data_IF_466244282441
#
_entry.id   IF_466244282441
#
_cell.length_a   1.000
_cell.length_b   1.000
_cell.length_c   1.000
_cell.angle_alpha   90.00
_cell.angle_beta   90.00
_cell.angle_gamma   90.00
#
_symmetry.space_group_name_H-M   'P 1'
#
loop_
_entity.id
_entity.type
_entity.pdbx_description
1 polymer ?
#
# COMPACT_ATOMS: atom_id res chain seq x y z
N UNK A 1 15.90 -14.55 22.06
CA UNK A 1 14.62 -13.37 21.35
C UNK A 1 14.28 -13.68 20.47
N UNK A 2 12.79 -13.69 20.14
CA UNK A 2 12.10 -13.57 19.14
C UNK A 2 12.54 -12.20 18.45
N UNK A 3 12.83 -12.61 16.79
CA UNK A 3 13.03 -11.29 16.06
C UNK A 3 11.86 -9.99 15.82
N UNK A 4 12.56 -9.08 16.11
CA UNK A 4 11.72 -8.10 16.49
C UNK A 4 10.86 -7.93 14.74
N UNK A 5 9.46 -8.37 14.10
CA UNK A 5 9.60 -8.45 13.06
C UNK A 5 8.86 -7.17 12.57
N UNK A 6 9.11 -6.33 11.68
CA UNK A 6 9.34 -4.92 11.47
C UNK A 6 8.04 -5.05 10.50
N UNK A 7 6.73 -4.46 11.13
CA UNK A 7 5.37 -4.54 11.01
C UNK A 7 5.34 -3.68 9.31
N UNK A 8 6.03 -3.88 8.64
CA UNK A 8 6.05 -2.50 7.58
C UNK A 8 4.82 -3.55 6.35
N UNK A 9 4.30 -4.69 6.65
CA UNK A 9 3.13 -5.43 5.45
C UNK A 9 1.73 -4.64 5.60
N UNK A 10 1.27 -4.55 4.74
CA UNK A 10 0.10 -3.90 5.10
C UNK A 10 -1.33 -4.87 4.81
N UNK A 11 -2.04 -4.85 5.41
CA UNK A 11 -3.13 -6.25 5.56
C UNK A 11 -3.29 -6.74 4.38
N UNK A 12 -3.73 -6.01 3.25
CA UNK A 12 -3.98 -6.18 1.57
C UNK A 12 -2.48 -7.36 1.44
N UNK A 13 -1.34 -6.78 1.58
CA UNK A 13 -0.26 -7.78 1.24
C UNK A 13 -0.02 -9.02 2.04
N UNK A 14 0.01 -8.73 3.33
CA UNK A 14 -0.26 -10.24 4.34
C UNK A 14 -1.37 -11.16 3.78
N UNK A 15 -2.92 -10.80 3.11
CA UNK A 15 -3.77 -11.69 2.45
C UNK A 15 -3.16 -12.06 1.71
N UNK A 16 -2.89 -11.40 0.34
CA UNK A 16 -2.46 -11.66 -0.72
C UNK A 16 -1.00 -12.02 -1.39
N UNK A 17 0.05 -12.23 -0.31
CA UNK A 17 0.98 -12.93 -0.67
C UNK A 17 0.53 -14.70 -0.76
N UNK A 18 -0.16 -14.86 -1.26
CA UNK A 18 -0.96 -16.37 -1.56
C UNK A 18 -1.18 -16.65 -2.75
N UNK A 19 -0.68 -17.53 -3.25
CA UNK A 19 -0.99 -17.46 -4.64
C UNK A 19 -2.17 -18.20 -5.22
N UNK A 20 -2.69 -18.53 -4.38
CA UNK A 20 -4.65 -19.14 -4.60
C UNK A 20 -5.29 -17.60 -4.63
N UNK A 21 -5.23 -17.02 -3.62
CA UNK A 21 -5.52 -15.66 -3.29
C UNK A 21 -5.64 -14.79 -4.23
N UNK A 22 -4.06 -14.28 -5.47
CA UNK A 22 -3.92 -13.72 -6.21
C UNK A 22 -4.38 -14.48 -7.35
N UNK A 23 -4.44 -15.42 -7.61
CA UNK A 23 -5.24 -16.15 -8.74
C UNK A 23 -6.56 -16.01 -8.87
N UNK A 24 -7.28 -16.05 -7.61
CA UNK A 24 -8.57 -16.01 -7.58
C UNK A 24 -8.88 -14.27 -7.87
N UNK A 25 -7.91 -12.98 -7.28
CA UNK A 25 -8.34 -11.79 -7.57
C UNK A 25 -7.73 -11.31 -9.08
N UNK A 26 -6.59 -12.10 -9.76
CA UNK A 26 -6.34 -11.99 -11.02
C UNK A 26 -8.07 -12.57 -11.64
N UNK A 27 -8.32 -13.37 -11.66
CA UNK A 27 -9.27 -13.99 -12.31
C UNK A 27 -10.34 -12.80 -12.13
N UNK A 28 -11.02 -12.31 -10.98
CA UNK A 28 -11.86 -11.54 -10.81
C UNK A 28 -11.59 -9.75 -11.27
N UNK A 29 -10.32 -9.48 -11.40
CA UNK A 29 -9.56 -8.39 -12.57
C UNK A 29 -10.57 -8.51 -14.12
N UNK A 30 -9.31 -10.15 -14.47
CA UNK A 30 -9.61 -9.78 -15.75
C UNK A 30 -10.48 -10.82 -16.37
N UNK A 31 -11.40 -11.35 -15.89
CA UNK A 31 -12.12 -12.72 -16.55
C UNK A 31 -11.33 -13.77 -16.84
N UNK A 32 -9.72 -13.51 -16.32
CA UNK A 32 -8.71 -15.19 -16.75
C UNK A 32 -8.35 -15.80 -15.43
N UNK A 33 -8.62 -17.09 -15.66
CA UNK A 33 -8.58 -18.44 -14.87
C UNK A 33 -6.49 -18.55 -15.20
N UNK A 34 -5.96 -18.53 -13.90
CA UNK A 34 -5.08 -19.20 -13.72
C UNK A 34 -5.09 -20.32 -12.96
N UNK A 35 -3.89 -21.11 -12.80
CA UNK A 35 -3.43 -22.11 -11.65
C UNK A 35 -2.68 -21.28 -10.73
N UNK A 36 -2.84 -21.59 -9.42
CA UNK A 36 -1.71 -20.87 -8.47
C UNK A 36 -0.56 -21.30 -8.55
N UNK A 37 -0.06 -22.56 -9.00
CA UNK A 37 1.12 -22.58 -9.70
C UNK A 37 2.11 -21.90 -11.09
N UNK A 38 1.46 -21.48 -11.51
CA UNK A 38 1.61 -20.82 -13.20
C UNK A 38 1.66 -18.96 -12.29
N UNK A 39 1.90 -18.86 -10.95
CA UNK A 39 2.36 -17.45 -10.54
C UNK A 39 3.54 -17.64 -9.98
N UNK A 40 4.04 -16.74 -10.31
CA UNK A 40 5.82 -16.31 -9.48
C UNK A 40 5.85 -15.34 -8.76
N UNK A 41 5.15 -14.53 -7.62
CA UNK A 41 5.40 -13.43 -6.82
C UNK A 41 7.05 -13.17 -7.06
N UNK A 42 6.85 -11.91 -7.51
CA UNK A 42 7.93 -10.73 -7.93
C UNK A 42 8.06 -9.66 -7.78
N UNK A 43 7.03 -9.39 -6.18
CA UNK A 43 7.48 -8.03 -5.43
C UNK A 43 8.50 -7.98 -4.80
N UNK A 44 8.85 -6.70 -5.25
CA UNK A 44 10.23 -6.30 -5.37
C UNK A 44 10.51 -5.55 -3.57
N UNK A 45 11.60 -5.98 -3.02
CA UNK A 45 11.57 -5.29 -1.64
C UNK A 45 12.55 -4.02 -1.87
N UNK A 46 11.73 -2.73 -0.98
CA UNK A 46 12.71 -1.64 -1.07
C UNK A 46 11.73 -0.99 -2.26
N UNK A 47 11.57 -0.75 -2.96
CA UNK A 47 11.19 -0.06 -4.19
C UNK A 47 11.43 1.31 -3.82
N UNK A 48 10.04 1.83 -3.41
CA UNK A 48 9.78 3.20 -2.94
C UNK A 48 10.66 2.65 -1.31
N UNK A 49 10.59 4.78 -0.77
CA UNK A 49 10.72 4.57 0.49
C UNK A 49 10.39 3.99 1.58
N UNK A 50 11.54 3.72 3.02
CA UNK A 50 10.79 2.64 3.79
C UNK A 50 10.17 2.64 4.69
N UNK A 51 8.55 2.90 4.07
CA UNK A 51 7.34 2.77 4.31
C UNK A 51 6.57 1.53 4.02
N UNK A 52 5.26 1.33 4.54
CA UNK A 52 4.55 -0.04 4.40
C UNK A 52 4.50 -0.66 3.12
N UNK A 53 5.01 -1.35 2.68
CA UNK A 53 4.66 -2.79 1.67
C UNK A 53 3.36 -2.94 1.59
N UNK A 54 2.78 -2.06 1.01
CA UNK A 54 1.51 -1.68 0.48
C UNK A 54 1.39 -2.70 -1.32
N UNK A 55 2.71 -2.89 -1.82
CA UNK A 55 2.53 -3.34 -2.95
C UNK A 55 2.45 -5.09 -3.11
N UNK A 56 2.30 -5.55 -3.94
CA UNK A 56 2.48 -7.09 -4.38
C UNK A 56 2.89 -7.20 -6.20
N UNK A 57 3.73 -7.53 -6.52
CA UNK A 57 3.62 -8.02 -8.03
C UNK A 57 3.91 -9.24 -8.22
N UNK A 58 3.55 -9.87 -9.07
CA UNK A 58 3.57 -11.27 -9.52
C UNK A 58 3.97 -11.68 -11.17
N UNK A 59 4.01 -12.91 -11.52
CA UNK A 59 4.14 -13.24 -12.93
C UNK A 59 3.32 -14.17 -13.28
N UNK A 60 2.95 -14.06 -14.68
CA UNK A 60 1.84 -14.97 -14.84
C UNK A 60 2.42 -15.47 -16.48
N UNK A 61 3.36 -16.26 -16.77
CA UNK A 61 3.74 -16.08 -18.55
C UNK A 61 4.68 -15.00 -18.54
N UNK A 62 4.14 -14.62 -19.82
CA UNK A 62 4.93 -13.29 -20.39
C UNK A 62 4.62 -11.57 -19.76
N UNK A 63 3.76 -12.21 -18.56
CA UNK A 63 2.65 -11.18 -17.59
C UNK A 63 3.44 -10.26 -16.36
N UNK A 64 3.87 -8.93 -16.53
CA UNK A 64 4.34 -9.11 -15.05
C UNK A 64 2.31 -8.23 -14.40
N UNK A 65 1.93 -8.46 -13.28
CA UNK A 65 1.18 -8.43 -12.70
C UNK A 65 1.25 -7.04 -11.41
N UNK A 66 0.99 -5.98 -11.24
CA UNK A 66 1.83 -4.86 -9.98
C UNK A 66 0.31 -4.54 -9.45
N UNK A 67 0.18 -5.08 -8.43
CA UNK A 67 -0.79 -4.84 -7.34
C UNK A 67 -0.42 -3.50 -6.49
N UNK A 68 -1.09 -2.08 -6.29
CA UNK A 68 -0.97 -1.54 -5.05
C UNK A 68 -2.06 -1.07 -4.38
N UNK A 69 -2.22 -0.97 -3.07
CA UNK A 69 -3.22 -0.84 -1.79
C UNK A 69 -2.91 0.64 -1.76
N UNK A 70 -3.82 1.41 -1.68
CA UNK A 70 -3.90 2.92 -1.52
C UNK A 70 -4.97 3.65 -0.69
N UNK A 71 -5.21 3.49 0.83
CA UNK A 71 -6.16 3.71 1.54
C UNK A 71 -6.22 5.01 2.48
N UNK A 72 -5.01 6.11 2.08
CA UNK A 72 -5.27 7.48 2.49
C UNK A 72 -6.01 8.71 1.92
N UNK A 73 -5.57 8.72 0.62
CA UNK A 73 -6.30 9.51 0.14
C UNK A 73 -6.08 9.65 -1.69
N UNK A 74 -7.02 9.89 -2.28
CA UNK A 74 -6.95 9.58 -3.59
C UNK A 74 -5.79 10.47 -4.12
N UNK A 75 -5.07 9.22 -5.34
CA UNK A 75 -3.45 10.24 -5.64
C UNK A 75 -3.79 9.80 -7.31
N UNK A 76 -3.93 11.00 -8.17
CA UNK A 76 -3.52 10.92 -9.90
C UNK A 76 -2.10 10.45 -10.11
N UNK A 77 -1.35 10.32 -9.13
CA UNK A 77 0.60 10.41 -9.35
C UNK A 77 0.42 9.05 -9.62
N UNK A 78 -0.10 8.08 -9.04
CA UNK A 78 -0.10 6.60 -9.08
C UNK A 78 0.46 5.95 -10.60
N UNK A 79 0.20 6.34 -11.74
CA UNK A 79 0.75 6.06 -12.66
C UNK A 79 2.09 6.50 -13.18
N UNK A 80 2.67 7.77 -12.60
CA UNK A 80 3.68 7.79 -12.10
C UNK A 80 4.98 7.08 -11.21
N UNK A 81 4.45 6.55 -10.26
CA UNK A 81 4.71 5.24 -9.33
C UNK A 81 4.71 4.24 -10.13
N UNK A 82 3.88 3.96 -10.75
CA UNK A 82 3.59 2.56 -11.43
C UNK A 82 4.77 2.22 -12.52
N UNK A 83 5.23 3.72 -13.11
CA UNK A 83 6.66 3.84 -14.21
C UNK A 83 7.88 3.29 -13.59
N UNK A 84 7.58 4.18 -12.26
CA UNK A 84 9.35 3.75 -11.47
C UNK A 84 9.50 2.62 -10.95
N UNK A 85 8.00 1.64 -10.66
CA UNK A 85 8.12 0.39 -10.26
C UNK A 85 8.86 -0.53 -11.39
N UNK A 86 7.75 -0.53 -12.55
CA UNK A 86 8.31 -1.30 -13.46
C UNK A 86 9.59 -1.16 -14.33
N UNK A 87 9.94 0.17 -14.08
CA UNK A 87 11.43 0.24 -14.63
C UNK A 87 12.17 -0.58 -13.60
N UNK A 88 11.89 -0.36 -12.27
CA UNK A 88 12.27 -0.96 -11.20
C UNK A 88 12.58 -2.95 -11.24
N UNK A 89 11.57 -3.04 -11.94
CA UNK A 89 10.84 -4.37 -11.53
C UNK A 89 12.18 -5.24 -13.19
N UNK A 90 11.74 -4.41 -14.29
CA UNK A 90 12.52 -5.03 -15.90
C UNK A 90 14.26 -4.98 -15.36
N UNK A 91 14.47 -3.59 -15.08
CA UNK A 91 15.99 -3.94 -14.83
C UNK A 91 16.77 -4.98 -14.09
N UNK A 92 16.03 -5.47 -13.13
CA UNK A 92 16.01 -6.65 -12.51
C UNK A 92 15.69 -7.85 -12.71
N UNK A 93 14.80 -8.43 -13.76
CA UNK A 93 14.77 -9.11 -14.20
C UNK A 93 15.54 -9.25 -15.62
N UNK A 94 15.84 -8.32 -16.18
CA UNK A 94 16.15 -8.85 -17.71
C UNK A 94 17.94 -8.65 -17.15
N UNK A 95 18.39 -9.87 -16.74
CA UNK A 95 19.39 -9.86 -16.08
C UNK A 95 21.02 -9.48 -17.32
N UNK A 96 20.51 -9.28 -18.50
CA UNK A 96 21.35 -8.54 -19.16
C UNK A 96 21.32 -7.18 -19.80
N UNK A 97 22.36 -6.31 -19.55
CA UNK A 97 22.34 -4.95 -19.87
C UNK A 97 22.72 -5.02 -21.19
N UNK A 98 23.38 -6.18 -21.47
CA UNK A 98 23.09 -6.38 -23.23
C UNK A 98 22.17 -6.50 -23.92
N UNK A 99 20.81 -6.77 -23.10
CA UNK A 99 19.57 -7.19 -23.91
C UNK A 99 19.46 -5.30 -25.23
N UNK A 100 20.00 -4.27 -24.19
CA UNK A 100 19.90 -2.87 -25.05
C UNK A 100 21.03 -2.91 -26.39
N UNK A 101 21.76 -3.84 -26.25
CA UNK A 101 22.40 -4.20 -27.50
C UNK A 101 22.18 -4.74 -28.64
N UNK A 102 21.45 -5.52 -27.93
CA UNK A 102 21.29 -6.49 -29.59
C UNK A 102 20.65 -6.12 -30.28
N UNK A 103 20.72 -6.95 -31.84
CA UNK A 103 20.16 -5.78 -32.93
C UNK A 103 18.76 -6.36 -33.07
N UNK A 104 18.32 -7.74 -32.43
CA UNK A 104 17.58 -8.03 -32.51
C UNK A 104 16.03 -7.83 -32.17
N UNK A 105 14.92 -7.48 -31.99
CA UNK A 105 13.90 -7.15 -30.64
C UNK A 105 13.98 -8.46 -30.01
N UNK A 106 13.40 -8.10 -28.60
CA UNK A 106 13.73 -9.01 -27.59
C UNK A 106 12.26 -8.62 -26.32
N UNK A 107 11.28 -9.57 -27.17
CA UNK A 107 10.03 -9.73 -26.47
C UNK A 107 10.14 -9.57 -24.96
N UNK A 108 9.77 -8.59 -23.73
CA UNK A 108 9.87 -8.28 -22.10
C UNK A 108 8.27 -8.42 -21.90
N UNK A 109 8.13 -9.38 -20.91
CA UNK A 109 6.68 -9.15 -20.63
C UNK A 109 6.03 -7.93 -20.05
N UNK A 110 4.69 -7.86 -20.83
CA UNK A 110 3.60 -7.08 -20.71
C UNK A 110 3.81 -6.52 -18.95
N UNK A 111 3.21 -5.38 -19.16
CA UNK A 111 2.77 -5.17 -17.21
C UNK A 111 1.20 -4.82 -17.66
N UNK A 112 0.47 -5.05 -15.96
CA UNK A 112 -1.00 -4.74 -15.87
C UNK A 112 -0.27 -4.55 -14.25
N UNK A 113 -1.42 -3.04 -14.44
CA UNK A 113 -1.11 -2.10 -13.31
C UNK A 113 -2.41 -2.26 -12.58
N UNK A 114 -2.25 -2.47 -11.35
CA UNK A 114 -3.83 -2.38 -10.47
C UNK A 114 -3.78 -1.42 -9.33
N UNK A 115 -4.43 -0.75 -8.98
CA UNK A 115 -4.96 -0.14 -7.90
C UNK A 115 -6.25 0.08 -7.27
N UNK A 116 -6.24 -0.57 -5.78
CA UNK A 116 -7.20 -0.99 -4.45
C UNK A 116 -6.90 1.14 -3.84
N UNK A 117 -8.04 1.47 -4.30
CA UNK A 117 -8.48 2.51 -3.29
C UNK A 117 -9.62 2.04 -2.06
N UNK A 118 -9.24 2.08 -0.84
CA UNK A 118 -9.97 2.06 0.20
C UNK A 118 -9.58 3.84 1.32
N UNK A 119 -9.67 4.66 0.77
CA UNK A 119 -9.66 6.06 1.06
C UNK A 119 -11.01 6.38 1.52
N UNK A 120 -11.09 7.29 2.13
CA UNK A 120 -12.43 7.99 2.93
C UNK A 120 -13.29 9.21 1.78
N UNK A 121 -12.30 9.17 0.49
CA UNK A 121 -13.07 10.11 -0.57
C UNK A 121 -14.12 9.65 -1.50
N UNK A 122 -14.97 9.67 -1.78
CA UNK A 122 -15.67 9.71 -2.82
C UNK A 122 -15.70 9.38 -4.15
N UNK A 123 -15.12 8.07 -4.34
CA UNK A 123 -14.32 8.01 -5.90
C UNK A 123 -15.45 7.13 -6.69
N UNK A 124 -15.55 6.68 -7.65
CA UNK A 124 -16.21 6.08 -8.99
C UNK A 124 -15.50 4.56 -8.66
N UNK A 125 -16.49 3.50 -8.45
CA UNK A 125 -16.18 2.15 -8.14
C UNK A 125 -14.97 1.55 -9.11
N UNK A 126 -14.91 1.80 -10.44
CA UNK A 126 -13.79 1.82 -11.15
C UNK A 126 -12.92 2.96 -11.69
N UNK A 127 -12.30 3.23 -12.32
CA UNK A 127 -11.35 4.41 -13.34
C UNK A 127 -10.12 4.18 -13.85
N UNK A 128 -9.65 4.57 -15.04
CA UNK A 128 -8.16 4.89 -15.30
C UNK A 128 -7.57 6.22 -15.43
N UNK A 129 -6.28 5.37 -14.66
CA UNK A 129 -5.20 7.04 -14.45
C UNK A 129 -4.08 6.75 -15.64
N UNK A 130 -4.79 7.54 -16.69
CA UNK A 130 -3.59 7.88 -17.11
C UNK A 130 -2.35 8.74 -17.18
N UNK A 131 -0.94 7.91 -17.29
CA UNK A 131 0.23 8.78 -17.58
C UNK A 131 0.52 10.15 -17.68
N UNK A 132 -0.15 9.80 -19.19
CA UNK A 132 -0.30 11.20 -20.72
C UNK A 132 -0.93 12.50 -19.44
N UNK A 133 -2.03 12.21 -18.65
CA UNK A 133 -2.75 13.11 -17.60
C UNK A 133 -1.58 14.26 -16.92
N UNK A 134 -0.68 13.69 -16.82
CA UNK A 134 0.86 14.36 -15.79
C UNK A 134 1.33 15.14 -16.69
N UNK A 135 1.41 14.49 -17.80
CA UNK A 135 2.02 15.73 -18.82
C UNK A 135 1.99 17.49 -19.22
N UNK A 136 2.66 18.53 -19.01
CA UNK A 136 2.42 19.89 -19.45
C UNK A 136 1.85 19.71 -21.16
N UNK A 137 2.40 18.82 -21.78
CA UNK A 137 2.15 18.95 -22.71
C UNK A 137 1.72 17.82 -23.42
N UNK A 138 0.72 17.61 -24.69
CA UNK A 138 0.06 16.82 -24.75
C UNK A 138 1.07 15.84 -26.06
N UNK A 139 1.05 14.54 -25.78
CA UNK A 139 2.40 13.50 -26.50
C UNK A 139 1.34 12.01 -26.41
N UNK A 140 1.47 11.34 -27.27
CA UNK A 140 1.94 9.78 -27.15
C UNK A 140 3.16 9.15 -26.86
N UNK A 141 4.33 9.86 -26.74
CA UNK A 141 5.44 8.60 -26.26
C UNK A 141 5.74 8.72 -25.01
N UNK A 142 5.03 8.29 -24.80
CA UNK A 142 4.78 7.22 -22.89
C UNK A 142 3.41 7.49 -22.88
N UNK A 143 3.08 6.30 -22.99
CA UNK A 143 1.96 5.97 -22.01
C UNK A 143 2.04 5.04 -20.85
N UNK A 144 1.05 4.81 -19.89
CA UNK A 144 0.86 4.02 -18.86
C UNK A 144 -0.18 4.43 -18.21
N UNK A 145 -1.48 2.92 -18.35
CA UNK A 145 -2.54 3.26 -17.93
C UNK A 145 -2.67 2.39 -16.22
N UNK A 146 -3.16 2.88 -15.61
CA UNK A 146 -3.51 2.29 -14.17
C UNK A 146 -5.09 2.15 -14.10
N UNK A 147 -6.05 0.61 -13.95
CA UNK A 147 -6.79 -0.04 -13.57
C UNK A 147 -7.38 0.65 -12.21
N UNK A 148 -7.62 1.75 -11.56
CA UNK A 148 -8.23 1.57 -10.30
C UNK A 148 -9.89 1.46 -9.73
N UNK A 149 -9.62 0.40 -8.52
CA UNK A 149 -10.52 0.35 -8.46
C UNK A 149 -11.23 0.83 -6.88
N UNK A 150 -12.14 1.04 -6.39
CA UNK A 150 -12.83 1.87 -5.07
C UNK A 150 -13.26 0.22 -4.88
N UNK A 151 -12.27 -0.23 -3.44
CA UNK A 151 -12.56 -1.17 -2.55
C UNK A 151 -13.16 -0.98 -1.20
N UNK A 152 -13.78 0.45 -1.34
CA UNK A 152 -14.77 0.69 0.19
C UNK A 152 -15.49 -0.45 -0.11
N UNK A 153 -16.17 -0.90 1.11
CA UNK A 153 -17.40 -1.87 0.85
C UNK A 153 -18.61 -0.95 1.19
N UNK A 154 -18.73 -1.71 -0.16
CA UNK A 154 -20.75 -1.51 -0.77
C UNK A 154 -21.53 -3.02 -1.49
N UNK A 155 -22.10 -2.72 -1.46
CA UNK A 155 -23.26 -3.77 -1.61
C UNK A 155 -23.32 -3.63 -3.36
N UNK A 156 -22.71 -3.10 -3.56
CA UNK A 156 -22.81 -3.05 -5.20
C UNK A 156 -21.96 -3.29 -5.91
N UNK A 157 -20.61 -3.55 -5.57
CA UNK A 157 -19.28 -3.43 -6.16
C UNK A 157 -18.79 -5.16 -6.65
N UNK A 158 -19.14 -5.42 -7.90
CA UNK A 158 -18.56 -6.26 -9.17
C UNK A 158 -17.61 -6.74 -8.43
N UNK A 159 -16.55 -6.03 -8.27
CA UNK A 159 -14.87 -6.27 -7.89
C UNK A 159 -15.50 -7.25 -6.66
N UNK A 160 -15.63 -6.75 -5.81
CA UNK A 160 -16.02 -7.49 -4.12
C UNK A 160 -16.83 -8.30 -4.31
N UNK A 161 -17.59 -8.38 -4.77
CA UNK A 161 -18.78 -9.57 -5.67
C UNK A 161 -18.34 -10.98 -6.38
N UNK A 162 -16.71 -10.92 -6.92
CA UNK A 162 -16.21 -11.82 -7.45
C UNK A 162 -14.76 -12.39 -7.02
N UNK A 163 -14.13 -11.86 -6.03
CA UNK A 163 -13.22 -11.39 -5.25
C UNK A 163 -13.81 -11.70 -3.19
N UNK A 164 -13.81 -13.18 -3.21
CA UNK A 164 -14.20 -13.51 -1.79
C UNK A 164 -13.06 -12.59 -0.69
N UNK A 165 -11.66 -13.09 -0.72
CA UNK A 165 -11.02 -12.68 0.24
C UNK A 165 -10.63 -10.82 -0.07
N UNK A 166 -11.14 -10.49 -1.22
CA UNK A 166 -11.10 -8.49 -1.69
C UNK A 166 -12.06 -8.24 -0.43
N UNK A 167 -13.22 -9.37 -0.79
CA UNK A 167 -14.57 -8.41 0.27
C UNK A 167 -14.80 -8.48 1.66
N UNK A 168 -14.08 -9.68 1.81
CA UNK A 168 -13.45 -10.20 3.46
C UNK A 168 -12.49 -8.90 4.04
N UNK A 169 -12.00 -8.60 3.30
CA UNK A 169 -10.79 -7.27 3.39
C UNK A 169 -11.35 -6.02 3.78
N UNK A 170 -12.41 -5.79 2.84
CA UNK A 170 -13.30 -4.41 2.48
C UNK A 170 -14.33 -4.43 3.48
N UNK A 171 -14.91 -5.47 4.05
CA UNK A 171 -15.72 -5.44 4.98
C UNK A 171 -14.77 -5.63 6.40
N UNK A 172 -14.26 -5.90 6.85
CA UNK A 172 -12.94 -5.97 8.24
C UNK A 172 -12.66 -4.41 8.34
N UNK A 173 -12.15 -3.50 6.96
CA UNK A 173 -11.75 -2.75 8.05
C UNK A 173 -12.65 -1.31 7.67
N UNK A 174 -13.85 -1.84 7.02
CA UNK A 174 -15.46 -1.20 7.16
C UNK A 174 -15.63 -1.43 8.46
N UNK A 175 -15.40 -2.59 9.28
CA UNK A 175 -15.84 -2.46 10.91
C UNK A 175 -14.53 -1.84 11.73
N UNK A 176 -13.83 -1.84 11.48
CA UNK A 176 -12.76 -0.86 12.06
C UNK A 176 -13.71 0.56 12.22
N UNK A 177 -14.17 1.26 10.86
CA UNK A 177 -14.40 2.39 10.47
C UNK A 177 -15.92 2.75 10.92
N UNK A 178 -16.30 1.79 11.43
CA UNK A 178 -17.99 1.62 12.18
C UNK A 178 -17.70 1.57 12.91
N UNK A 179 -16.74 0.97 14.07
CA UNK A 179 -16.37 1.28 15.45
C UNK A 179 -15.80 2.25 15.96
N UNK A 180 -14.84 2.85 15.27
CA UNK A 180 -14.29 4.57 15.03
C UNK A 180 -15.51 5.58 15.32
N UNK A 181 -16.30 5.52 14.07
CA UNK A 181 -17.49 6.21 14.00
C UNK A 181 -18.52 6.34 15.48
N UNK A 182 -18.81 4.39 15.63
CA UNK A 182 -19.19 4.68 17.07
C UNK A 182 -18.36 5.14 17.72
N UNK A 183 -17.81 5.96 17.91
CA UNK A 183 -16.89 6.63 18.67
C UNK A 183 -15.99 5.49 19.85
N UNK A 184 -15.59 4.45 19.45
CA UNK A 184 -14.88 3.61 19.74
C UNK A 184 -13.42 4.18 20.27
N UNK A 185 -12.68 3.58 20.95
CA UNK A 185 -11.10 3.32 20.85
C UNK A 185 -10.40 2.40 19.47
N UNK A 186 -9.46 3.37 18.59
CA UNK A 186 -8.81 2.55 17.49
C UNK A 186 -8.83 0.96 17.95
N UNK A 187 -7.80 0.61 19.38
CA UNK A 187 -7.87 -0.78 19.93
C UNK A 187 -9.05 -1.58 20.11
N UNK A 188 -9.87 -1.16 20.23
CA UNK A 188 -11.32 -1.62 21.01
C UNK A 188 -11.62 -1.99 19.30
N UNK A 189 -11.90 -1.21 18.38
CA UNK A 189 -13.09 -1.34 17.23
C UNK A 189 -11.81 -2.46 15.70
N UNK A 190 -10.73 -2.67 16.35
CA UNK A 190 -10.12 -3.50 16.00
C UNK A 190 -10.48 -5.06 16.15
N UNK A 191 -10.54 -4.62 17.74
CA UNK A 191 -10.16 -6.05 18.35
C UNK A 191 -12.01 -6.60 17.98
N UNK A 192 -12.77 -5.75 17.85
CA UNK A 192 -14.60 -5.99 17.73
C UNK A 192 -14.36 -6.67 16.25
N UNK A 193 -13.84 -6.14 15.13
CA UNK A 193 -14.09 -6.40 13.59
C UNK A 193 -12.88 -7.54 13.73
N UNK A 194 -12.48 -8.22 14.21
CA UNK A 194 -11.53 -9.13 14.25
C UNK A 194 -12.97 -10.05 14.90
N UNK A 195 -13.20 -10.14 15.77
CA UNK A 195 -14.36 -10.87 16.23
C UNK A 195 -15.46 -11.29 15.48
N UNK A 196 -15.67 -10.04 15.02
CA UNK A 196 -16.90 -10.05 14.11
C UNK A 196 -16.59 -11.05 12.78
N UNK A 197 -15.02 -10.99 12.32
CA UNK A 197 -14.84 -11.37 10.81
C UNK A 197 -15.02 -13.21 11.22
N UNK A 198 -14.23 -13.45 12.57
CA UNK A 198 -14.47 -14.63 12.98
C UNK A 198 -15.55 -15.47 13.40
N UNK A 199 -16.64 -15.07 13.50
CA UNK A 199 -17.94 -14.95 14.08
C UNK A 199 -19.01 -15.57 12.83
N UNK A 200 -18.96 -14.77 11.92
CA UNK A 200 -19.04 -14.73 10.51
C UNK A 200 -18.80 -15.19 9.01
N UNK A 201 -17.91 -16.04 10.00
CA UNK A 201 -17.36 -16.87 8.46
C UNK A 201 -16.46 -15.39 7.45
N UNK A 202 -15.95 -14.66 7.92
CA UNK A 202 -15.79 -13.62 6.82
C UNK A 202 -13.64 -13.41 7.49
N UNK A 203 -13.35 -14.84 6.43
CA UNK A 203 -11.71 -15.13 6.38
C UNK A 203 -11.58 -15.59 7.71
N UNK A 204 -12.61 -16.73 8.59
CA UNK A 204 -12.44 -16.62 10.05
C UNK A 204 -11.00 -17.68 10.21
N UNK A 205 -10.63 -18.70 9.43
CA UNK A 205 -9.03 -18.95 9.82
C UNK A 205 -8.13 -18.29 9.72
N UNK A 206 -8.14 -17.10 8.69
CA UNK A 206 -6.97 -16.27 8.52
C UNK A 206 -7.02 -15.41 10.29
N UNK A 207 -7.91 -14.89 10.12
CA UNK A 207 -8.07 -13.82 11.63
C UNK A 207 -7.87 -14.65 12.97
N UNK A 208 -8.28 -15.89 13.19
CA UNK A 208 -7.82 -16.92 13.66
C UNK A 208 -6.58 -17.20 14.36
N UNK A 209 -5.85 -17.48 13.02
CA UNK A 209 -4.46 -17.79 12.87
C UNK A 209 -3.73 -16.38 13.64
N UNK A 210 -3.85 -15.20 12.30
CA UNK A 210 -2.81 -14.06 12.31
C UNK A 210 -3.56 -12.77 13.67
N UNK A 211 -4.44 -13.10 14.73
CA UNK A 211 -5.05 -12.42 15.26
C UNK A 211 -3.91 -11.11 15.87
N UNK A 212 -2.96 -11.56 16.31
CA UNK A 212 -2.05 -10.70 17.10
C UNK A 212 -1.27 -9.32 16.00
N UNK A 213 -0.95 -10.16 14.42
CA UNK A 213 -0.44 -9.53 13.37
C UNK A 213 -1.02 -8.56 13.09
N UNK A 214 -2.66 -9.08 12.36
CA UNK A 214 -3.65 -8.25 11.90
C UNK A 214 -3.52 -6.83 13.03
N UNK A 215 -3.62 -7.13 13.83
CA UNK A 215 -3.67 -5.99 15.41
C UNK A 215 -2.77 -4.94 15.16
N UNK A 216 -1.69 -5.84 15.03
CA UNK A 216 -0.45 -4.96 15.22
C UNK A 216 -0.27 -4.30 13.72
N UNK A 217 -0.76 -5.06 12.50
CA UNK A 217 -0.75 -4.10 10.93
C UNK A 217 -1.60 -3.32 10.95
N UNK A 218 -2.86 -3.19 11.97
CA UNK A 218 -3.98 -2.30 11.63
C UNK A 218 -3.54 -0.80 12.49
N UNK A 219 -3.74 -1.24 13.74
CA UNK A 219 -3.18 -0.06 14.54
C UNK A 219 -1.61 0.06 14.55
N UNK A 220 -0.51 0.18 14.01
CA UNK A 220 0.10 0.74 13.38
C UNK A 220 0.39 1.77 12.12
N UNK A 221 -0.75 1.59 11.28
CA UNK A 221 -0.67 2.16 10.06
C UNK A 221 -1.76 3.26 10.35
N UNK A 222 -2.63 2.61 11.05
CA UNK A 222 -3.53 3.72 11.26
C UNK A 222 -3.20 4.78 12.79
N UNK A 223 -2.08 4.75 13.60
CA UNK A 223 -1.69 5.78 14.61
C UNK A 223 -0.56 6.09 13.37
N UNK A 224 -0.08 5.82 12.46
CA UNK A 224 0.69 6.55 11.08
C UNK A 224 0.25 7.72 10.75
N UNK A 225 -1.32 7.29 10.24
CA UNK A 225 -2.33 8.02 9.33
C UNK A 225 -2.12 9.42 10.48
N UNK A 226 -2.88 8.82 11.38
CA UNK A 226 -3.31 10.50 12.72
C UNK A 226 -2.33 10.92 13.03
N UNK A 227 -1.25 11.03 12.90
CA UNK A 227 0.30 11.50 13.20
C UNK A 227 0.03 12.10 12.18
N UNK A 228 0.04 11.84 10.87
CA UNK A 228 0.34 12.59 10.20
C UNK A 228 -1.03 13.68 9.69
N UNK A 229 -1.94 13.24 10.27
CA UNK A 229 -3.30 14.17 9.86
C UNK A 229 -3.16 15.30 11.28
N UNK A 230 -2.50 15.19 12.32
CA UNK A 230 -2.70 15.92 13.66
C UNK A 230 -1.64 16.76 13.13
N UNK A 231 -0.22 16.11 12.70
CA UNK A 231 0.44 17.11 11.76
C UNK A 231 0.37 18.21 10.83
N UNK A 232 -0.36 17.50 10.12
CA UNK A 232 -0.94 18.79 8.94
C UNK A 232 -2.10 19.61 9.83
N UNK A 233 -2.99 19.27 10.98
CA UNK A 233 -3.77 20.24 11.20
C UNK A 233 -2.71 21.31 12.28
N UNK A 234 -1.82 21.01 12.97
CA UNK A 234 -0.56 21.83 13.70
C UNK A 234 0.06 22.38 12.67
N UNK A 235 0.36 21.89 11.56
CA UNK A 235 1.17 22.79 10.36
C UNK A 235 -0.02 24.03 9.57
N UNK A 236 -1.33 23.65 9.57
CA UNK A 236 -1.56 25.12 9.41
C UNK A 236 -1.78 25.71 10.38
N UNK A 237 -1.76 25.39 11.65
CA UNK A 237 -1.80 26.44 12.73
C UNK A 237 -0.09 27.27 12.93
N UNK A 238 1.13 26.52 13.23
CA UNK A 238 2.40 26.85 12.95
C UNK A 238 3.18 26.66 11.85
N UNK A 239 3.53 27.86 11.16
CA UNK A 239 4.04 27.74 9.85
C UNK A 239 4.87 26.35 9.69
N UNK A 240 4.65 25.65 8.27
CA UNK A 240 5.25 24.25 7.87
C UNK A 240 6.57 23.89 8.46
N UNK A 241 7.86 24.82 8.44
CA UNK A 241 8.78 24.28 9.02
C UNK A 241 8.62 23.78 10.91
N UNK A 242 8.23 24.14 11.55
CA UNK A 242 7.44 24.30 12.75
C UNK A 242 7.06 22.69 13.41
N UNK A 243 6.26 22.57 11.87
CA UNK A 243 5.17 21.30 12.52
C UNK A 243 6.24 19.81 11.59
N UNK A 244 6.91 20.16 11.02
CA UNK A 244 7.88 19.21 10.25
C UNK A 244 8.74 18.92 11.73
N UNK A 245 9.58 19.89 12.06
CA UNK A 245 9.75 19.51 13.47
C UNK A 245 9.53 19.14 14.52
N UNK A 246 8.12 19.05 14.72
CA UNK A 246 6.92 18.67 16.03
C UNK A 246 7.52 17.33 15.55
N UNK A 247 6.92 17.02 14.39
CA UNK A 247 6.82 15.38 13.81
C UNK A 247 7.97 14.82 13.83
N UNK A 248 9.26 15.40 13.61
CA UNK A 248 10.44 14.55 14.12
C UNK A 248 10.60 14.54 15.38
N UNK A 249 10.05 15.11 15.98
CA UNK A 249 10.53 14.97 17.76
C UNK A 249 9.49 13.80 18.11
N UNK A 250 8.55 13.88 18.01
CA UNK A 250 7.41 12.61 17.91
C UNK A 250 7.79 11.31 17.81
N UNK A 251 8.59 11.07 16.25
CA UNK A 251 8.94 9.92 15.98
C UNK A 251 10.45 9.61 16.43
N UNK A 252 11.13 10.69 16.19
CA UNK A 252 12.16 10.11 17.30
C UNK A 252 11.90 9.62 18.89
N UNK A 253 11.50 10.28 19.71
CA UNK A 253 11.00 9.70 21.10
C UNK A 253 10.20 8.43 21.05
N UNK A 254 9.49 8.03 19.75
CA UNK A 254 9.08 6.54 19.86
C UNK A 254 9.70 5.81 19.00
N UNK A 255 11.45 6.13 18.75
CA UNK A 255 12.44 5.30 18.58
C UNK A 255 12.31 4.76 16.70
N UNK A 256 11.67 5.63 16.13
CA UNK A 256 11.74 5.24 14.65
C UNK A 256 12.61 5.75 13.94
N UNK A 257 13.07 4.74 12.76
CA UNK A 257 14.25 5.21 11.84
C UNK A 257 14.27 6.69 11.52
N UNK A 258 15.67 6.96 11.43
CA UNK A 258 16.14 8.15 10.86
C UNK A 258 15.74 8.69 9.40
N UNK A 259 15.89 7.62 8.78
CA UNK A 259 15.59 7.93 7.48
C UNK A 259 13.70 7.83 7.24
N UNK A 260 13.05 7.08 7.78
CA UNK A 260 11.15 7.73 8.11
C UNK A 260 11.30 8.88 8.60
N UNK A 261 11.89 9.44 9.09
CA UNK A 261 11.66 11.01 10.04
C UNK A 261 12.04 12.46 9.12
N UNK A 262 13.51 11.85 8.20
CA UNK A 262 13.58 12.78 7.20
C UNK A 262 12.77 12.81 5.83
N UNK A 263 12.28 11.75 5.68
CA UNK A 263 11.43 11.37 4.91
C UNK A 263 10.13 12.20 4.80
N UNK A 264 9.55 12.09 5.95
CA UNK A 264 7.98 12.47 6.41
C UNK A 264 8.08 13.77 6.53
N UNK A 265 9.60 14.39 7.19
CA UNK A 265 9.49 15.75 7.24
C UNK A 265 10.28 16.49 6.63
N UNK A 266 10.48 15.96 5.46
CA UNK A 266 11.64 17.03 4.39
C UNK A 266 13.00 17.93 5.43
N UNK A 267 12.96 17.28 6.43
CA UNK A 267 13.93 17.64 7.44
C UNK A 267 15.31 17.09 7.08
N UNK A 268 16.72 17.83 6.92
CA UNK A 268 17.65 17.18 7.00
C UNK A 268 17.94 16.39 8.08
N UNK A 269 19.36 15.32 7.80
CA UNK A 269 20.02 15.02 8.80
C UNK A 269 20.14 15.58 9.78
N UNK A 270 20.89 16.67 9.88
CA UNK A 270 21.26 17.51 10.69
C UNK A 270 20.20 18.42 11.13
N UNK A 271 19.41 18.46 11.10
CA UNK A 271 17.98 19.22 11.36
C UNK A 271 17.41 18.20 12.88
N UNK A 272 17.26 16.92 12.17
CA UNK A 272 16.78 15.61 13.01
C UNK A 272 18.08 15.64 14.31
N UNK A 273 19.21 15.20 13.90
CA UNK A 273 20.28 15.67 15.00
C UNK A 273 20.26 16.31 16.16
N UNK A 274 20.22 17.62 15.70
CA UNK A 274 19.82 18.88 16.55
C UNK A 274 18.58 18.50 17.44
N UNK A 275 17.41 18.30 16.92
CA UNK A 275 16.24 18.00 17.42
C UNK A 275 16.08 16.55 18.67
N UNK A 276 17.26 15.97 18.50
CA UNK A 276 17.07 14.92 19.42
C UNK A 276 18.30 15.60 19.93
N UNK A 277 19.20 15.97 19.74
CA UNK A 277 20.04 16.56 21.07
C UNK A 277 19.16 17.51 21.97
N UNK A 278 18.58 18.64 21.23
CA UNK A 278 17.89 19.75 22.22
C UNK A 278 17.06 19.13 23.20
N UNK A 279 16.12 17.50 22.83
CA UNK A 279 15.22 17.31 23.41
C UNK A 279 16.08 15.58 24.56
N UNK A 280 17.09 15.77 24.53
CA UNK A 280 17.92 14.80 25.49
C UNK A 280 17.24 13.10 25.11
N UNK A 281 17.34 12.59 23.77
CA UNK A 281 16.93 11.68 22.84
C UNK A 281 18.40 11.62 22.65
N UNK A 282 18.56 9.80 22.98
CA UNK A 282 19.53 9.24 21.69
C UNK A 282 19.24 9.16 20.43
N UNK A 283 20.35 9.78 20.31
CA UNK A 283 20.55 9.78 18.37
C UNK A 283 21.12 8.74 17.77
#
# INVERSE_FOLDING_TARGET
MKPKRSYKDSLFRHIFNDKRRLASLYTALTGRSVAPKDITITTLRGVFFNDIKNDISFRIGDRDIILMEHQSSWNPNMPLRMLWYIAKLYSRQLDSRELVYRSRLIPIPAPEFYVFYNGSHDEPDYQELHLSSAFSHATNSLELVVNCYNINYSTQNRLLDSCYELRCCSIFVQKVRDGLRDGLELKIAIRQAITYCKTHDILADYFQKNESEVFDMVNFKWDQKRALEVAKEDGFADGERKASMKIALSLLKKGLPIGIITDSTNLSLEEIRKIAKDNGLAF
#
